data_IF_278579469254
#
_entry.id   IF_278579469254
#
_cell.length_a   1.000
_cell.length_b   1.000
_cell.length_c   1.000
_cell.angle_alpha   90.00
_cell.angle_beta   90.00
_cell.angle_gamma   90.00
#
_symmetry.space_group_name_H-M   'P 1'
#
loop_
_entity.id
_entity.type
_entity.pdbx_description
1 polymer ?
#
# COMPACT_ATOMS: atom_id res chain seq x y z
N UNK A 1 8.50 -4.49 -28.73
CA UNK A 1 7.81 -3.81 -28.23
C UNK A 1 7.63 -3.93 -26.93
N UNK A 2 7.63 -2.23 -26.40
CA UNK A 2 8.19 -2.48 -24.60
C UNK A 2 6.70 -3.13 -24.12
N UNK A 3 6.94 -4.43 -23.16
CA UNK A 3 5.67 -4.16 -22.25
C UNK A 3 5.41 -3.21 -21.15
N UNK A 4 4.49 -2.71 -21.52
CA UNK A 4 4.29 -1.27 -20.13
C UNK A 4 4.08 -2.02 -18.87
N UNK A 5 4.84 -0.96 -17.64
CA UNK A 5 5.08 -1.19 -16.49
C UNK A 5 3.49 -0.83 -15.87
N UNK A 6 2.56 -1.62 -16.07
CA UNK A 6 1.50 -1.89 -15.47
C UNK A 6 1.41 -2.15 -14.02
N UNK A 7 1.10 -1.19 -13.04
CA UNK A 7 1.51 -1.62 -11.85
C UNK A 7 0.40 -2.48 -11.12
N UNK A 8 0.84 -3.48 -11.10
CA UNK A 8 0.22 -4.98 -10.59
C UNK A 8 -0.03 -4.80 -9.28
N UNK A 9 -1.40 -4.93 -8.73
CA UNK A 9 -1.08 -5.72 -7.28
C UNK A 9 -0.40 -6.04 -6.62
N UNK A 10 0.88 -7.18 -7.24
CA UNK A 10 1.84 -7.63 -6.49
C UNK A 10 2.89 -6.52 -6.33
N UNK A 11 2.83 -5.96 -7.39
CA UNK A 11 4.33 -4.49 -7.17
C UNK A 11 3.43 -3.74 -5.98
N UNK A 12 2.47 -3.19 -5.68
CA UNK A 12 1.99 -3.02 -4.78
C UNK A 12 1.89 -3.15 -3.32
N UNK A 13 1.72 -4.38 -3.10
CA UNK A 13 1.67 -5.12 -1.90
C UNK A 13 2.99 -4.81 -1.45
N UNK A 14 4.18 -5.31 -2.42
CA UNK A 14 5.32 -5.22 -2.28
C UNK A 14 5.49 -3.88 -1.99
N UNK A 15 5.30 -2.75 -2.37
CA UNK A 15 5.43 -1.46 -2.11
C UNK A 15 5.16 -1.22 -0.65
N UNK A 16 3.70 -1.84 0.07
CA UNK A 16 2.93 -1.48 1.17
C UNK A 16 4.14 -2.39 2.01
N UNK A 17 4.50 -3.43 1.93
CA UNK A 17 5.62 -4.25 2.86
C UNK A 17 6.96 -3.35 3.30
N UNK A 18 6.87 -2.70 2.22
CA UNK A 18 8.50 -1.78 2.20
C UNK A 18 8.01 -0.63 2.78
N UNK A 19 7.22 -0.06 2.55
CA UNK A 19 6.27 1.21 3.58
C UNK A 19 6.38 0.63 5.01
N UNK A 20 6.02 -0.56 5.07
CA UNK A 20 5.48 -1.05 6.74
C UNK A 20 6.87 -1.40 7.34
N UNK A 21 8.18 -1.72 6.91
CA UNK A 21 9.53 -2.11 7.41
C UNK A 21 10.35 -0.38 7.58
N UNK A 22 9.58 0.24 7.59
CA UNK A 22 10.32 1.65 8.11
C UNK A 22 9.89 2.14 9.59
N UNK A 23 11.01 2.76 9.92
CA UNK A 23 10.75 3.59 11.09
C UNK A 23 9.68 4.06 11.11
N UNK A 24 9.30 5.10 10.52
CA UNK A 24 8.14 5.98 10.00
C UNK A 24 6.55 5.23 10.10
N UNK A 25 6.74 3.66 9.60
CA UNK A 25 5.51 3.07 8.98
C UNK A 25 4.13 3.80 9.33
N UNK A 26 4.00 3.89 10.65
CA UNK A 26 2.30 4.54 10.77
C UNK A 26 2.34 5.57 10.20
N UNK A 27 2.87 6.47 9.96
CA UNK A 27 2.40 7.47 9.36
C UNK A 27 2.60 7.45 7.48
N UNK A 28 3.73 7.06 7.23
CA UNK A 28 3.87 6.71 5.37
C UNK A 28 2.45 5.62 5.47
N UNK A 29 2.25 4.25 6.18
CA UNK A 29 0.73 4.12 5.82
C UNK A 29 -0.26 4.99 5.76
N UNK A 30 -0.73 5.19 6.58
CA UNK A 30 -1.28 6.21 6.72
C UNK A 30 -1.78 7.16 5.48
N UNK A 31 -0.69 7.60 5.43
CA UNK A 31 -0.42 9.00 4.27
C UNK A 31 -0.64 7.61 2.68
N UNK A 32 -0.58 6.79 3.03
CA UNK A 32 -0.42 5.94 1.64
C UNK A 32 -2.14 5.68 1.65
N UNK A 33 -2.48 5.06 2.61
CA UNK A 33 -4.06 4.99 2.55
C UNK A 33 -4.86 6.21 2.10
N UNK A 34 -4.38 7.72 2.73
CA UNK A 34 -5.13 8.86 2.54
C UNK A 34 -5.07 8.87 0.86
N UNK A 35 -4.14 8.84 0.24
CA UNK A 35 -3.76 8.71 -1.31
C UNK A 35 -4.46 8.51 -1.97
N UNK A 36 -4.51 6.93 -1.73
CA UNK A 36 -5.37 5.63 -2.24
C UNK A 36 -6.89 6.24 -1.83
N UNK A 37 -7.65 6.93 -1.09
CA UNK A 37 -9.04 7.59 -1.48
C UNK A 37 -9.08 8.45 -2.54
N UNK A 38 -7.93 9.30 -2.82
CA UNK A 38 -8.16 10.30 -4.25
C UNK A 38 -7.81 9.58 -5.54
N UNK A 39 -7.41 8.30 -5.47
CA UNK A 39 -6.77 7.74 -6.85
C UNK A 39 -8.22 7.21 -7.32
N UNK A 40 -8.19 7.67 -8.81
CA UNK A 40 -9.26 7.61 -9.72
C UNK A 40 -9.03 6.54 -10.66
N UNK A 41 -8.06 5.89 -10.43
CA UNK A 41 -7.27 5.31 -11.66
C UNK A 41 -6.53 4.33 -11.12
N UNK A 42 -6.77 2.71 -11.17
CA UNK A 42 -5.96 1.32 -10.40
C UNK A 42 -5.31 0.64 -11.57
N UNK A 43 -5.39 1.07 -12.47
CA UNK A 43 -4.99 0.35 -13.51
C UNK A 43 -5.39 -1.06 -13.87
N UNK A 44 -4.64 -1.90 -13.47
CA UNK A 44 -4.61 -3.32 -13.37
C UNK A 44 -4.15 -4.40 -11.80
N UNK A 45 -4.49 -3.38 -10.72
CA UNK A 45 -4.25 -3.07 -9.53
C UNK A 45 -6.01 -3.80 -8.98
N UNK A 46 -6.13 -4.64 -7.79
CA UNK A 46 -7.32 -4.48 -7.14
C UNK A 46 -7.27 -3.60 -6.01
N UNK A 47 -7.80 -2.84 -5.72
CA UNK A 47 -8.24 -1.45 -4.65
C UNK A 47 -8.26 -2.18 -3.77
N UNK A 48 -9.39 -3.34 -3.45
CA UNK A 48 -10.12 -3.55 -2.55
C UNK A 48 -8.74 -4.67 -1.80
N UNK A 49 -8.13 -5.61 -2.63
CA UNK A 49 -6.89 -6.14 -2.17
C UNK A 49 -6.04 -5.08 -1.30
N UNK A 50 -5.66 -4.28 -1.80
CA UNK A 50 -4.56 -3.71 -1.55
C UNK A 50 -4.62 -2.64 -0.28
N UNK A 51 -5.89 -2.07 -0.43
CA UNK A 51 -6.57 -1.20 1.11
C UNK A 51 -6.66 -1.99 1.87
N UNK A 52 -6.92 -3.37 1.92
CA UNK A 52 -7.07 -4.58 3.13
C UNK A 52 -5.52 -4.65 3.41
N UNK A 53 -5.13 -4.88 2.32
CA UNK A 53 -3.33 -5.51 2.86
C UNK A 53 -2.75 -4.06 3.34
N UNK A 54 -2.66 -2.92 3.05
CA UNK A 54 -2.68 -1.90 3.63
C UNK A 54 -2.85 -1.52 5.30
N UNK A 55 -4.00 -1.69 5.35
CA UNK A 55 -5.07 -1.45 6.62
C UNK A 55 -4.23 -2.40 7.81
N UNK A 56 -4.14 -4.07 7.22
CA UNK A 56 -3.35 -5.08 7.83
C UNK A 56 -2.54 -4.46 8.40
N UNK A 57 -1.41 -4.09 7.75
CA UNK A 57 -0.12 -3.78 7.65
C UNK A 57 -0.13 -2.25 8.71
N UNK A 58 -0.66 -1.56 8.34
CA UNK A 58 -0.66 -0.47 9.21
C UNK A 58 -1.31 -0.53 11.26
N UNK A 59 -2.29 -1.48 11.12
CA UNK A 59 -2.49 -2.13 12.22
C UNK A 59 -1.99 -2.83 13.33
N UNK A 60 -0.93 -3.51 12.41
CA UNK A 60 0.50 -4.82 12.89
C UNK A 60 1.37 -3.82 13.18
N UNK A 61 1.60 -2.36 12.76
CA UNK A 61 2.50 -1.21 12.78
C UNK A 61 2.22 -0.89 14.33
N UNK A 62 0.70 -0.32 14.36
CA UNK A 62 0.44 0.34 15.88
C UNK A 62 0.14 -0.55 16.80
N UNK A 63 0.07 -1.74 16.90
CA UNK A 63 0.25 -2.50 17.71
C UNK A 63 1.68 -3.16 18.21
N UNK A 64 2.59 -2.83 17.37
CA UNK A 64 4.06 -3.13 17.63
C UNK A 64 4.71 -1.60 17.87
N UNK A 65 3.88 -0.61 18.47
CA UNK A 65 4.03 0.89 18.75
C UNK A 65 3.85 1.72 20.16
N UNK A 66 2.75 0.59 20.72
CA UNK A 66 1.94 0.38 21.60
C UNK A 66 2.57 -0.48 22.76
#
# INVERSE_FOLDING_TARGET
>A
MEKERSWTTGKELEFIEYLAAKRDAVALLSGYLTGMHYRTDFGDMDPNQVLRFACDRLAACQRRAA
#
